data_IF_274233627468
#
_entry.id   IF_274233627468
#
_cell.length_a   1.000
_cell.length_b   1.000
_cell.length_c   1.000
_cell.angle_alpha   90.00
_cell.angle_beta   90.00
_cell.angle_gamma   90.00
#
_symmetry.space_group_name_H-M   'P 1'
#
loop_
_entity.id
_entity.type
_entity.pdbx_description
1 polymer ?
#
# COMPACT_ATOMS: atom_id res chain seq x y z
N UNK A 1 -9.92 2.76 -13.03
CA UNK A 1 -9.02 2.35 -12.42
C UNK A 1 -8.83 0.81 -12.69
N UNK A 2 -9.70 0.08 -12.43
CA UNK A 2 -10.16 -1.37 -12.96
C UNK A 2 -9.99 -1.33 -14.16
N UNK A 3 -10.34 -0.10 -15.29
CA UNK A 3 -10.46 -0.62 -16.70
C UNK A 3 -9.09 -0.61 -16.81
N UNK A 4 -8.21 0.35 -16.95
CA UNK A 4 -6.94 0.59 -17.19
C UNK A 4 -6.24 -0.48 -17.15
N UNK A 5 -6.75 -1.35 -16.46
CA UNK A 5 -6.02 -2.80 -15.89
C UNK A 5 -6.38 -3.65 -16.56
N UNK A 6 -7.71 -3.74 -17.26
CA UNK A 6 -7.98 -4.30 -18.17
C UNK A 6 -7.65 -4.51 -19.21
N UNK A 7 -7.89 -3.18 -20.08
CA UNK A 7 -7.38 -2.71 -21.12
C UNK A 7 -5.91 -2.98 -21.37
N UNK A 8 -5.34 -2.75 -20.01
CA UNK A 8 -3.29 -2.99 -20.33
C UNK A 8 -3.30 -4.54 -20.62
N UNK A 9 -4.51 -5.78 -19.56
CA UNK A 9 -4.21 -7.12 -20.18
C UNK A 9 -4.16 -7.72 -21.48
N UNK A 10 -5.69 -6.83 -21.47
CA UNK A 10 -5.56 -7.17 -23.28
C UNK A 10 -4.73 -6.57 -24.32
N UNK A 11 -4.21 -5.30 -24.42
CA UNK A 11 -2.42 -5.23 -24.55
C UNK A 11 -1.77 -6.24 -25.08
N UNK A 12 -1.46 -6.55 -23.38
CA UNK A 12 0.10 -7.93 -23.16
C UNK A 12 -0.68 -8.90 -24.04
N UNK A 13 -1.73 -9.49 -24.32
CA UNK A 13 -1.99 -10.71 -24.47
C UNK A 13 -2.65 -10.70 -26.12
N UNK A 14 -3.00 -9.31 -26.78
CA UNK A 14 -3.38 -9.19 -27.97
C UNK A 14 -2.72 -8.44 -29.09
N UNK A 15 -1.83 -7.55 -28.34
CA UNK A 15 -1.50 -6.41 -28.91
C UNK A 15 0.02 -6.50 -29.27
N UNK A 16 1.03 -6.97 -27.69
CA UNK A 16 2.16 -6.77 -27.46
C UNK A 16 2.91 -7.78 -28.66
N UNK A 17 4.09 -7.73 -29.02
CA UNK A 17 4.99 -8.22 -29.40
C UNK A 17 6.43 -7.98 -28.91
N UNK A 18 7.17 -9.20 -28.77
CA UNK A 18 8.30 -9.59 -27.77
C UNK A 18 9.39 -9.16 -28.67
N UNK A 19 9.18 -9.22 -29.91
CA UNK A 19 10.69 -8.93 -30.96
C UNK A 19 10.50 -7.61 -31.00
N UNK A 20 9.64 -6.78 -31.04
CA UNK A 20 9.77 -5.10 -31.54
C UNK A 20 9.77 -4.48 -30.15
N UNK A 21 10.23 -5.11 -28.70
CA UNK A 21 10.03 -4.84 -27.42
C UNK A 21 10.89 -5.60 -27.07
N UNK A 22 12.42 -6.09 -27.86
CA UNK A 22 13.10 -6.16 -27.32
C UNK A 22 14.18 -5.45 -26.41
N UNK A 23 15.17 -5.67 -25.25
CA UNK A 23 15.67 -4.90 -24.43
C UNK A 23 14.79 -3.11 -23.74
N UNK A 24 13.49 -3.09 -24.03
CA UNK A 24 13.12 -2.03 -23.84
C UNK A 24 12.45 -2.18 -21.90
N UNK A 25 11.58 -1.00 -21.50
CA UNK A 25 11.46 -1.17 -20.09
C UNK A 25 10.33 -2.54 -19.95
N UNK A 26 9.40 -2.22 -20.80
CA UNK A 26 8.52 -3.33 -20.81
C UNK A 26 8.63 -4.85 -20.91
N UNK A 27 9.67 -5.09 -21.41
CA UNK A 27 10.01 -6.46 -21.75
C UNK A 27 10.84 -6.59 -20.40
N UNK A 28 11.66 -5.93 -19.80
CA UNK A 28 12.31 -6.25 -18.62
C UNK A 28 11.16 -6.28 -16.90
N UNK A 29 10.42 -5.47 -17.00
CA UNK A 29 9.51 -5.08 -16.39
C UNK A 29 8.51 -7.13 -16.30
N UNK A 30 8.20 -7.40 -17.90
CA UNK A 30 7.62 -8.79 -17.66
C UNK A 30 8.68 -9.84 -17.40
N UNK A 31 9.80 -9.37 -17.36
CA UNK A 31 11.12 -10.49 -16.92
C UNK A 31 11.32 -10.63 -15.45
N UNK A 32 10.96 -9.41 -15.06
CA UNK A 32 10.95 -9.25 -13.70
C UNK A 32 9.45 -10.06 -12.44
N UNK A 33 8.77 -9.95 -13.72
CA UNK A 33 7.32 -9.81 -13.44
C UNK A 33 7.09 -10.95 -11.74
N UNK A 34 7.30 -11.80 -11.44
CA UNK A 34 7.44 -12.83 -10.36
C UNK A 34 8.37 -11.63 -8.86
N UNK A 35 9.28 -10.91 -8.87
CA UNK A 35 9.93 -10.18 -8.02
C UNK A 35 8.49 -8.78 -7.71
N UNK A 36 7.89 -8.67 -8.39
CA UNK A 36 6.70 -7.21 -8.54
C UNK A 36 5.78 -7.75 -7.64
N UNK A 37 5.01 -8.93 -8.32
CA UNK A 37 3.83 -9.77 -7.88
C UNK A 37 4.49 -9.96 -6.43
N UNK A 38 5.37 -10.69 -5.67
CA UNK A 38 5.90 -11.27 -4.70
C UNK A 38 6.14 -10.11 -3.52
N UNK A 39 6.46 -9.11 -4.46
CA UNK A 39 6.77 -7.88 -3.20
C UNK A 39 4.85 -7.43 -2.94
N UNK A 40 4.58 -7.19 -3.82
CA UNK A 40 2.81 -6.71 -3.91
C UNK A 40 2.16 -7.58 -3.12
N UNK A 41 2.56 -8.99 -3.01
CA UNK A 41 1.87 -9.80 -1.72
C UNK A 41 2.19 -9.46 -0.36
N UNK A 42 3.24 -9.19 -0.51
CA UNK A 42 3.74 -9.25 1.06
C UNK A 42 3.25 -8.27 1.95
N UNK A 43 3.01 -6.85 0.76
CA UNK A 43 2.61 -5.88 1.07
C UNK A 43 1.40 -5.32 1.41
N UNK A 44 0.59 -6.57 0.73
CA UNK A 44 -0.66 -6.51 1.05
C UNK A 44 -0.95 -7.64 2.01
N UNK A 45 -0.02 -8.77 2.44
CA UNK A 45 -0.49 -9.49 3.85
C UNK A 45 -0.24 -8.66 4.92
N UNK A 46 1.40 -7.43 4.96
CA UNK A 46 1.92 -7.16 6.04
C UNK A 46 0.72 -6.12 6.26
N UNK A 47 0.00 -4.96 5.39
CA UNK A 47 -0.60 -4.39 6.08
C UNK A 47 -1.92 -4.87 6.31
N UNK A 48 -2.71 -5.93 5.86
CA UNK A 48 -4.04 -6.38 6.35
C UNK A 48 -3.57 -6.78 7.59
N UNK A 49 -2.30 -7.91 7.52
CA UNK A 49 -2.02 -8.35 9.14
C UNK A 49 -2.17 -7.16 10.11
N UNK A 50 -1.20 -6.29 10.22
CA UNK A 50 -0.93 -5.30 11.16
C UNK A 50 -2.39 -4.67 11.24
N UNK A 51 -3.00 -3.75 10.12
CA UNK A 51 -3.71 -3.22 10.25
C UNK A 51 -5.63 -4.02 10.90
N UNK A 52 -5.65 -5.02 10.35
CA UNK A 52 -6.68 -5.70 11.11
C UNK A 52 -6.48 -6.03 12.60
N UNK A 53 -5.15 -6.72 13.08
CA UNK A 53 -4.56 -7.12 13.75
C UNK A 53 -4.90 -6.05 14.96
N UNK A 54 -4.69 -4.61 15.13
CA UNK A 54 -4.59 -3.81 15.69
C UNK A 54 -5.79 -3.05 15.92
N UNK A 55 -6.97 -3.53 15.15
CA UNK A 55 -8.22 -3.05 14.97
C UNK A 55 -9.15 -4.63 15.67
N UNK A 56 -9.18 -5.59 15.64
CA UNK A 56 -9.23 -6.54 16.19
C UNK A 56 -8.65 -6.64 17.90
N UNK A 57 -7.46 -6.29 18.07
CA UNK A 57 -6.82 -5.98 19.48
C UNK A 57 -7.68 -4.73 20.10
N UNK A 58 -7.81 -3.85 19.64
CA UNK A 58 -8.19 -2.64 20.50
C UNK A 58 -10.01 -3.13 20.22
N UNK A 59 -10.57 -3.80 19.78
CA UNK A 59 -11.87 -3.88 19.94
C UNK A 59 -12.23 -5.24 21.13
N UNK A 60 -11.34 -5.93 21.39
CA UNK A 60 -11.13 -7.10 21.86
C UNK A 60 -10.88 -6.26 23.51
N UNK A 61 -9.72 -5.37 23.76
CA UNK A 61 -9.26 -4.85 24.96
C UNK A 61 -10.65 -3.77 25.43
N UNK A 62 -11.12 -3.19 24.31
CA UNK A 62 -12.60 -2.18 24.89
C UNK A 62 -13.47 -3.35 25.36
N UNK A 63 -13.87 -4.23 24.60
CA UNK A 63 -14.67 -5.22 25.22
C UNK A 63 -14.48 -5.89 26.71
N UNK A 64 -13.19 -5.70 27.26
CA UNK A 64 -12.62 -6.48 28.23
C UNK A 64 -12.64 -4.84 29.51
N UNK A 65 -13.15 -4.06 28.78
CA UNK A 65 -12.85 -2.47 29.26
C UNK A 65 -11.87 -1.96 29.64
N UNK A 66 -10.49 -2.70 28.76
CA UNK A 66 -9.23 -2.11 29.88
C UNK A 66 -8.83 -1.19 28.19
N UNK A 67 -9.56 -0.11 28.76
CA UNK A 67 -8.79 1.48 27.87
C UNK A 67 -7.19 1.58 27.96
N UNK A 68 -6.38 1.53 28.77
CA UNK A 68 -4.81 1.29 28.81
C UNK A 68 -4.57 0.74 27.89
N UNK A 69 -4.86 -0.69 27.59
CA UNK A 69 -4.26 -1.49 27.00
C UNK A 69 -5.02 -1.17 24.70
N UNK A 70 -5.17 -0.18 25.03
CA UNK A 70 -5.64 0.28 23.26
C UNK A 70 -3.74 1.03 23.06
N UNK A 71 -4.15 -0.23 22.00
CA UNK A 71 -2.74 0.63 20.79
C UNK A 71 -3.10 1.94 19.52
N UNK A 72 -2.98 3.06 19.99
CA UNK A 72 -3.05 4.05 19.57
C UNK A 72 -1.42 4.88 19.08
N UNK A 73 -1.93 4.57 17.61
CA UNK A 73 -0.61 5.00 16.90
C UNK A 73 -0.93 6.53 16.05
N UNK A 74 -0.25 7.14 16.73
CA UNK A 74 -0.09 9.03 15.96
C UNK A 74 0.31 9.33 14.59
N UNK A 75 -0.39 9.94 13.34
CA UNK A 75 -0.20 10.05 12.79
C UNK A 75 1.07 11.09 12.04
N UNK A 76 2.10 11.17 12.87
CA UNK A 76 3.28 12.44 13.15
C UNK A 76 3.71 12.64 11.72
N UNK A 77 3.93 12.06 10.82
CA UNK A 77 4.08 12.31 9.01
C UNK A 77 3.33 12.76 8.75
N UNK A 78 1.74 12.79 8.93
CA UNK A 78 0.67 13.63 8.67
C UNK A 78 0.00 14.65 9.41
N UNK A 79 0.49 14.70 10.27
CA UNK A 79 0.07 16.27 11.16
C UNK A 79 1.58 16.91 10.82
N UNK A 80 2.96 16.50 10.57
CA UNK A 80 3.89 17.34 9.88
C UNK A 80 3.82 17.61 8.95
N UNK A 81 3.12 16.85 7.56
CA UNK A 81 2.91 17.75 6.48
C UNK A 81 1.64 18.81 6.22
N UNK A 82 0.51 18.67 7.28
CA UNK A 82 -0.42 19.68 7.73
C UNK A 82 0.14 20.87 8.37
N UNK A 83 1.22 20.55 9.34
CA UNK A 83 2.35 22.10 9.74
C UNK A 83 2.56 22.74 7.91
N UNK A 84 3.75 21.57 8.01
CA UNK A 84 3.94 22.47 6.38
C UNK A 84 2.80 23.36 5.92
N UNK A 85 1.59 22.88 5.88
CA UNK A 85 0.42 23.87 5.18
C UNK A 85 -0.40 25.01 6.06
N UNK A 86 1.00 25.29 7.23
CA UNK A 86 0.14 26.05 7.98
C UNK A 86 -0.76 26.00 8.69
N UNK A 87 -0.86 24.87 9.50
CA UNK A 87 -1.78 24.14 10.93
C UNK A 87 -0.78 24.40 11.59
N UNK A 88 -0.40 25.26 12.80
CA UNK A 88 0.53 25.39 13.58
C UNK A 88 -0.17 24.43 14.76
N UNK A 89 -1.08 23.86 15.13
CA UNK A 89 -1.49 23.21 16.40
C UNK A 89 -0.91 22.10 17.25
N UNK A 90 0.21 21.83 16.17
CA UNK A 90 1.12 20.37 16.57
C UNK A 90 1.96 20.83 17.13
N UNK A 91 2.58 21.99 17.94
CA UNK A 91 3.94 21.80 18.79
C UNK A 91 5.07 21.36 17.56
N UNK A 92 5.20 21.69 15.85
CA UNK A 92 6.35 21.66 15.13
C UNK A 92 7.06 22.83 14.58
N UNK A 93 7.98 22.81 15.37
CA UNK A 93 8.94 24.19 15.09
C UNK A 93 9.56 24.13 13.32
#
# INVERSE_FOLDING_TARGET
MTEAFAHGAIFLISYYNAKQNEDNVLARMIDHKEAIISHLSWASLFLRFHTLGLYVHNVVMLAFGNLEKLILIELIFSQWIQFAHGKTSYGFD
#
